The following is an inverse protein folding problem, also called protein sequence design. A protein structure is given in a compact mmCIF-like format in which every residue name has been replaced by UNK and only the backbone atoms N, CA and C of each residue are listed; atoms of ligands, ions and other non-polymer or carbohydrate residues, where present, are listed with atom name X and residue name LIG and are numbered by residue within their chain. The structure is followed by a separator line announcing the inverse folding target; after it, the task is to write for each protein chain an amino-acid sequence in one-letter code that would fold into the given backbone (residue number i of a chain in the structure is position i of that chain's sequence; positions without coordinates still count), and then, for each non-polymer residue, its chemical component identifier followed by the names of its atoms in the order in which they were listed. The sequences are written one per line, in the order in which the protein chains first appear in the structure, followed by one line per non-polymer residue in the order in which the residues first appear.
data_IF_472997134046
#
_entry.id   IF_472997134046
#
_cell.length_a   1.000
_cell.length_b   1.000
_cell.length_c   1.000
_cell.angle_alpha   90.00
_cell.angle_beta   90.00
_cell.angle_gamma   90.00
#
_symmetry.space_group_name_H-M   'P 1'
#
loop_
_entity.id
_entity.type
_entity.pdbx_description
1 polymer ?
#
# COMPACT_ATOMS: atom_id res chain seq x y z
N UNK A 1 7.99 28.37 3.67
CA UNK A 1 6.27 27.52 3.23
C UNK A 1 6.35 26.07 4.13
N UNK A 2 7.93 25.52 4.59
CA UNK A 2 7.57 24.41 5.10
C UNK A 2 7.71 24.50 7.02
N UNK A 3 8.42 26.34 7.41
CA UNK A 3 7.76 26.12 8.64
C UNK A 3 6.50 25.93 8.93
N UNK A 4 6.40 25.67 10.51
CA UNK A 4 4.36 25.57 10.80
C UNK A 4 5.05 26.11 12.18
N UNK A 5 3.90 25.88 12.79
CA UNK A 5 3.81 26.60 14.31
C UNK A 5 4.80 25.52 15.30
N UNK A 6 3.95 24.38 14.40
CA UNK A 6 5.02 23.08 15.17
C UNK A 6 6.19 23.02 15.48
N UNK A 7 7.16 23.56 14.01
CA UNK A 7 8.56 23.49 14.16
C UNK A 7 9.03 24.73 14.48
N UNK A 8 8.47 25.97 15.11
CA UNK A 8 8.79 26.77 15.33
C UNK A 8 8.56 26.96 17.01
N UNK A 9 7.65 26.58 17.59
CA UNK A 9 7.64 25.65 18.97
C UNK A 9 8.15 24.70 19.49
N UNK A 10 9.22 24.06 17.80
CA UNK A 10 9.82 22.23 18.54
C UNK A 10 8.69 21.41 19.06
N UNK A 11 7.47 21.72 19.29
CA UNK A 11 6.39 20.91 19.95
C UNK A 11 6.40 19.66 18.44
N UNK A 12 6.90 19.82 17.22
CA UNK A 12 6.70 18.82 16.38
C UNK A 12 7.93 17.95 16.43
N UNK A 13 9.00 18.51 17.01
CA UNK A 13 10.21 17.80 17.31
C UNK A 13 9.90 16.89 18.40
N UNK A 14 9.36 16.89 19.57
CA UNK A 14 8.83 16.36 20.68
C UNK A 14 7.80 15.32 20.19
N UNK A 15 6.85 15.44 19.09
CA UNK A 15 5.84 14.46 18.78
C UNK A 15 6.72 13.40 17.71
N UNK A 16 7.55 13.90 17.03
CA UNK A 16 8.74 12.88 16.08
C UNK A 16 8.97 11.98 16.92
N UNK A 17 9.71 12.62 18.15
CA UNK A 17 10.52 11.34 18.98
C UNK A 17 9.13 10.59 20.00
N UNK A 18 8.21 11.15 20.26
CA UNK A 18 7.24 10.85 20.79
C UNK A 18 6.80 9.25 19.85
N UNK A 19 6.16 9.80 18.47
CA UNK A 19 6.15 9.04 17.30
C UNK A 19 7.23 7.62 17.08
N UNK A 20 8.02 8.13 16.99
CA UNK A 20 9.49 7.05 16.75
C UNK A 20 9.42 5.65 18.03
N UNK A 21 9.88 6.51 19.86
CA UNK A 21 9.75 5.64 20.54
C UNK A 21 8.75 4.60 21.03
N UNK A 22 7.35 5.43 21.00
CA UNK A 22 6.51 4.77 21.42
C UNK A 22 4.88 4.13 21.03
N UNK A 23 5.56 4.72 18.88
CA UNK A 23 4.32 4.86 17.90
C UNK A 23 4.42 3.03 17.81
N UNK A 24 3.36 2.59 17.68
CA UNK A 24 3.16 1.29 17.00
C UNK A 24 2.72 1.34 15.45
N UNK A 25 3.66 0.92 15.03
CA UNK A 25 3.32 1.21 13.26
C UNK A 25 2.15 -0.06 12.62
N UNK A 26 1.63 0.22 12.03
CA UNK A 26 0.39 -0.50 11.32
C UNK A 26 0.57 -0.63 9.49
N UNK A 27 -0.01 -1.66 8.84
CA UNK A 27 0.22 -1.88 7.25
C UNK A 27 -0.64 -0.90 7.33
N UNK A 28 -0.79 0.11 6.25
CA UNK A 28 -1.42 0.82 5.48
C UNK A 28 -2.47 0.36 4.97
N UNK A 29 -2.61 -0.74 4.14
CA UNK A 29 -3.64 -1.64 3.27
C UNK A 29 -4.49 -2.92 4.33
N UNK A 30 -3.38 -3.24 5.42
CA UNK A 30 -4.42 -4.18 6.26
C UNK A 30 -4.71 -3.71 7.32
N UNK A 31 -4.29 -2.32 8.13
CA UNK A 31 -4.22 -2.05 9.37
C UNK A 31 -3.45 -2.89 10.37
N UNK A 32 -2.99 -3.92 9.98
CA UNK A 32 -2.28 -4.90 11.23
C UNK A 32 -0.98 -4.00 11.52
N UNK A 33 -0.93 -4.21 13.40
CA UNK A 33 0.06 -4.08 14.01
C UNK A 33 1.51 -4.63 13.44
N UNK A 34 2.38 -3.76 13.39
CA UNK A 34 3.84 -4.59 12.62
C UNK A 34 4.69 -4.25 13.85
N UNK A 35 4.96 -5.27 14.73
CA UNK A 35 5.71 -5.46 15.75
C UNK A 35 6.77 -6.47 15.49
N UNK A 36 8.40 -6.34 15.92
CA UNK A 36 8.95 -7.50 15.94
C UNK A 36 8.77 -7.84 17.21
N UNK A 37 8.68 -9.36 17.22
CA UNK A 37 8.38 -10.26 18.44
C UNK A 37 9.68 -11.14 18.58
N UNK A 38 10.19 -11.28 19.96
CA UNK A 38 10.85 -12.68 20.24
C UNK A 38 10.11 -13.76 20.03
N UNK A 39 10.38 -14.84 19.91
CA UNK A 39 9.59 -16.25 19.89
C UNK A 39 9.05 -16.47 20.87
N UNK A 40 9.46 -16.00 22.30
CA UNK A 40 9.01 -16.25 23.77
C UNK A 40 7.71 -15.53 23.56
N UNK A 41 7.67 -14.05 23.11
CA UNK A 41 6.62 -13.13 23.14
C UNK A 41 5.81 -13.94 22.17
N UNK A 42 6.24 -14.23 21.17
CA UNK A 42 5.01 -14.67 20.13
C UNK A 42 4.43 -16.15 21.00
N UNK A 43 5.43 -16.99 21.13
CA UNK A 43 4.69 -18.19 22.29
C UNK A 43 3.62 -17.91 23.26
N UNK A 44 4.26 -17.01 24.06
CA UNK A 44 2.91 -16.20 25.06
C UNK A 44 1.93 -16.10 24.46
N UNK A 45 1.85 -15.12 22.96
CA UNK A 45 0.51 -14.29 22.19
C UNK A 45 -0.36 -15.84 21.94
N UNK A 46 0.55 -16.42 21.29
CA UNK A 46 -0.11 -17.52 20.68
C UNK A 46 -0.96 -18.14 22.20
N UNK A 47 -0.31 -18.48 23.43
CA UNK A 47 -0.65 -19.23 24.66
C UNK A 47 -1.96 -18.31 25.35
N UNK A 48 -2.58 -16.64 24.89
CA UNK A 48 -3.22 -15.85 25.24
C UNK A 48 -4.57 -15.76 24.52
N UNK A 49 -4.11 -15.87 22.62
CA UNK A 49 -4.75 -16.10 21.68
C UNK A 49 -5.96 -17.57 21.26
N UNK A 50 -4.64 -18.58 21.68
CA UNK A 50 -5.52 -19.65 21.07
C UNK A 50 -5.85 -20.85 22.00
N UNK A 51 -6.33 -21.81 21.88
CA UNK A 51 -6.94 -22.92 22.81
C UNK A 51 -6.54 -24.31 22.87
N UNK A 52 -6.61 -25.28 23.35
CA UNK A 52 -6.33 -26.38 23.06
C UNK A 52 -5.16 -27.32 22.43
N UNK A 53 -5.14 -27.80 21.12
CA UNK A 53 -4.35 -28.01 20.32
C UNK A 53 -3.75 -27.71 19.08
N UNK A 54 -2.73 -27.22 18.74
CA UNK A 54 -2.12 -26.08 17.73
C UNK A 54 -1.26 -26.82 16.70
N UNK A 55 -1.56 -26.50 15.55
CA UNK A 55 -0.19 -26.62 14.68
C UNK A 55 0.48 -25.40 14.28
N UNK A 56 1.65 -25.56 14.28
CA UNK A 56 2.75 -24.83 14.41
C UNK A 56 3.52 -24.43 12.56
N UNK A 57 3.18 -23.52 11.96
CA UNK A 57 3.89 -23.66 10.94
C UNK A 57 4.47 -22.63 10.30
N UNK A 58 5.31 -22.96 9.39
CA UNK A 58 6.46 -22.35 8.94
C UNK A 58 6.42 -21.72 7.16
N UNK A 59 6.37 -20.92 6.71
CA UNK A 59 5.97 -20.94 5.31
C UNK A 59 6.92 -20.66 4.69
N UNK A 60 7.32 -21.20 3.74
CA UNK A 60 8.71 -21.24 3.15
C UNK A 60 8.07 -20.73 1.26
N UNK A 61 6.85 -20.84 1.47
CA UNK A 61 6.59 -20.14 -0.03
C UNK A 61 5.16 -19.74 -0.01
N UNK A 62 4.83 -18.72 -0.69
CA UNK A 62 3.52 -17.94 -0.34
C UNK A 62 3.72 -17.04 -2.21
N UNK A 63 1.92 -17.81 -2.42
CA UNK A 63 1.65 -16.61 -3.99
C UNK A 63 2.56 -16.58 -5.07
N UNK A 64 3.76 -17.65 -4.65
CA UNK A 64 4.47 -17.63 -6.11
C UNK A 64 4.36 -19.40 -7.08
N UNK A 65 4.56 -18.93 -8.20
CA UNK A 65 4.39 -19.85 -9.36
C UNK A 65 5.65 -21.09 -9.34
N UNK A 66 4.98 -22.41 -9.45
CA UNK A 66 6.30 -23.67 -9.38
C UNK A 66 5.98 -24.70 -8.94
N UNK A 67 6.13 -26.01 -9.94
CA UNK A 67 5.98 -27.66 -9.03
C UNK A 67 6.26 -27.69 -7.67
N UNK A 68 7.88 -27.55 -7.66
CA UNK A 68 8.23 -27.69 -6.28
C UNK A 68 8.52 -29.02 -5.42
N UNK A 69 9.08 -30.23 -6.54
CA UNK A 69 9.02 -31.14 -6.45
C UNK A 69 10.13 -31.15 -5.51
N UNK A 70 11.44 -30.40 -6.35
CA UNK A 70 12.61 -30.83 -5.75
C UNK A 70 12.84 -30.30 -4.10
N UNK A 71 11.83 -29.02 -3.83
CA UNK A 71 11.54 -28.40 -2.51
C UNK A 71 10.90 -30.00 -1.49
N UNK A 72 10.12 -30.58 -1.77
CA UNK A 72 9.46 -31.63 -1.01
C UNK A 72 10.24 -32.69 -1.12
N UNK A 73 11.31 -32.82 -1.94
CA UNK A 73 12.39 -34.06 -1.45
C UNK A 73 13.16 -33.45 -0.53
N UNK A 74 13.85 -32.27 -0.72
CA UNK A 74 14.79 -31.49 0.60
C UNK A 74 14.41 -31.43 1.77
N UNK A 75 12.59 -30.65 2.09
CA UNK A 75 12.43 -31.15 3.33
C UNK A 75 12.25 -32.60 3.71
N UNK A 76 11.88 -33.45 3.04
CA UNK A 76 11.80 -34.62 3.81
C UNK A 76 13.31 -35.35 4.07
N UNK A 77 14.40 -35.09 3.49
CA UNK A 77 15.51 -35.43 3.64
C UNK A 77 16.11 -34.30 5.02
N UNK A 78 15.71 -33.13 5.33
CA UNK A 78 15.76 -32.46 6.28
C UNK A 78 14.60 -33.18 7.87
N UNK A 79 13.88 -33.62 7.59
CA UNK A 79 13.41 -34.91 8.68
C UNK A 79 12.15 -34.05 8.83
N UNK A 80 11.48 -33.09 7.86
CA UNK A 80 9.96 -32.95 7.79
C UNK A 80 9.14 -33.66 7.30
N UNK A 81 8.22 -34.45 7.93
CA UNK A 81 7.54 -35.33 7.21
C UNK A 81 6.00 -34.70 6.83
N UNK A 82 6.04 -33.75 7.30
CA UNK A 82 4.37 -33.37 6.53
C UNK A 82 4.72 -31.52 6.35
N UNK A 83 4.28 -31.41 5.35
CA UNK A 83 4.00 -29.85 4.98
C UNK A 83 2.29 -29.25 4.29
N UNK A 84 1.62 -28.17 4.62
CA UNK A 84 0.45 -27.40 4.14
C UNK A 84 1.14 -27.07 2.77
N UNK A 85 -0.25 -27.60 1.83
CA UNK A 85 0.13 -26.93 0.70
C UNK A 85 -1.13 -26.60 0.12
N UNK A 86 -1.58 -25.62 -0.27
CA UNK A 86 -2.82 -24.14 -0.67
C UNK A 86 -4.09 -25.04 0.45
N UNK A 87 -3.42 -24.99 1.79
CA UNK A 87 -4.62 -25.10 2.82
C UNK A 87 -4.87 -26.56 3.23
N UNK A 88 -3.96 -27.59 2.61
CA UNK A 88 -4.54 -29.00 2.83
C UNK A 88 -3.13 -29.46 2.71
N UNK A 89 -3.40 -30.57 4.28
CA UNK A 89 -1.82 -31.27 5.02
C UNK A 89 -1.53 -32.54 4.06
N UNK A 90 -0.31 -32.29 3.47
CA UNK A 90 0.14 -33.73 2.87
C UNK A 90 1.35 -34.18 3.72
N UNK A 91 1.49 -35.55 3.05
CA UNK A 91 3.29 -35.56 3.84
C UNK A 91 4.30 -35.76 3.01
N UNK A 92 5.56 -35.34 3.37
CA UNK A 92 6.78 -35.13 2.50
C UNK A 92 7.15 -36.44 1.72
N UNK A 93 6.63 -37.32 1.48
CA UNK A 93 7.08 -38.69 0.77
C UNK A 93 6.27 -38.91 0.30
N UNK A 94 5.00 -38.44 0.05
CA UNK A 94 3.83 -38.73 -0.90
C UNK A 94 4.35 -37.77 -2.42
N UNK A 95 3.78 -38.00 -3.43
CA UNK A 95 4.00 -37.46 -4.81
C UNK A 95 3.10 -36.32 -4.97
N UNK A 96 3.90 -35.04 -4.61
CA UNK A 96 2.73 -33.74 -4.68
C UNK A 96 2.76 -33.09 -6.19
N UNK A 97 1.89 -33.19 -6.91
CA UNK A 97 1.91 -32.45 -7.84
C UNK A 97 1.19 -30.88 -7.94
N UNK A 98 2.09 -29.93 -8.02
CA UNK A 98 1.50 -28.77 -8.10
C UNK A 98 1.71 -28.03 -9.71
N UNK A 99 0.90 -27.53 -10.06
CA UNK A 99 0.06 -26.56 -11.76
C UNK A 99 1.41 -25.47 -11.89
N UNK A 100 2.79 -25.95 -12.48
CA UNK A 100 3.64 -24.86 -12.73
C UNK A 100 3.17 -23.51 -13.11
N UNK A 101 1.80 -23.28 -13.61
CA UNK A 101 1.36 -21.54 -13.78
C UNK A 101 0.47 -21.18 -12.66
N UNK A 102 0.21 -22.09 -11.86
CA UNK A 102 -0.83 -21.40 -10.46
C UNK A 102 0.08 -21.21 -9.64
N UNK A 103 -0.17 -20.05 -8.64
CA UNK A 103 0.17 -19.59 -7.44
C UNK A 103 -0.16 -20.43 -6.75
N UNK A 104 1.11 -21.14 -5.71
CA UNK A 104 1.26 -22.17 -4.10
C UNK A 104 1.66 -21.00 -3.17
N UNK A 105 0.51 -21.07 -2.40
CA UNK A 105 1.35 -21.85 -1.25
C UNK A 105 1.78 -23.33 -0.32
N UNK A 106 3.17 -22.95 0.62
CA UNK A 106 3.72 -23.89 0.94
C UNK A 106 3.95 -23.68 2.45
N UNK A 107 3.62 -24.38 3.00
CA UNK A 107 3.97 -24.21 4.87
C UNK A 107 4.85 -25.46 4.91
N UNK A 108 5.86 -25.39 5.96
CA UNK A 108 6.50 -26.48 6.73
C UNK A 108 5.34 -26.98 8.23
N UNK A 109 5.15 -27.96 8.41
CA UNK A 109 4.26 -28.45 9.82
C UNK A 109 5.58 -28.84 10.79
N UNK A 110 6.00 -27.52 11.28
CA UNK A 110 6.86 -27.88 12.62
C UNK A 110 6.54 -28.59 13.50
N UNK A 111 5.42 -28.50 14.42
CA UNK A 111 4.94 -29.32 15.08
C UNK A 111 3.45 -29.10 15.75
N UNK A 112 2.90 -29.94 16.15
CA UNK A 112 1.62 -30.51 17.19
C UNK A 112 1.26 -30.53 18.04
N UNK A 113 1.61 -29.41 18.90
CA UNK A 113 1.39 -29.42 20.32
C UNK A 113 -0.08 -28.86 21.12
N UNK A 114 -0.34 -29.03 22.15
CA UNK A 114 -0.54 -29.01 23.49
C UNK A 114 -0.20 -27.25 24.10
N UNK A 115 -1.22 -26.73 23.97
CA UNK A 115 -0.51 -25.03 23.98
C UNK A 115 -0.16 -24.77 25.49
N UNK A 116 -0.02 -25.97 26.18
CA UNK A 116 -0.18 -26.15 27.68
C UNK A 116 1.43 -26.23 27.97
N UNK A 117 2.08 -26.87 26.71
CA UNK A 117 3.34 -27.17 26.41
C UNK A 117 4.15 -25.58 26.12
N UNK A 118 4.80 -25.01 26.91
CA UNK A 118 5.65 -23.73 26.87
C UNK A 118 6.86 -23.75 26.44
N UNK A 119 7.43 -24.46 26.81
CA UNK A 119 9.16 -25.50 26.32
C UNK A 119 8.75 -25.67 25.48
N UNK A 120 7.69 -26.53 24.82
CA UNK A 120 7.93 -27.30 22.97
C UNK A 120 7.56 -26.39 22.14
N UNK A 121 6.74 -25.40 22.83
CA UNK A 121 5.63 -24.34 22.21
C UNK A 121 6.71 -22.96 21.84
N UNK A 122 7.91 -22.56 22.29
CA UNK A 122 9.21 -22.17 22.27
C UNK A 122 9.90 -22.85 21.18
N UNK A 123 10.35 -23.61 21.50
CA UNK A 123 11.43 -24.12 20.57
C UNK A 123 10.50 -24.42 18.71
N UNK A 124 9.16 -24.95 19.12
CA UNK A 124 8.74 -24.81 17.87
C UNK A 124 8.07 -23.42 17.09
N UNK A 125 8.12 -22.36 17.58
CA UNK A 125 8.46 -20.71 17.16
C UNK A 125 9.87 -20.29 16.72
N UNK A 126 10.88 -20.67 17.62
CA UNK A 126 11.65 -20.81 16.90
C UNK A 126 12.51 -21.38 16.04
N UNK A 127 12.08 -22.66 15.63
CA UNK A 127 12.44 -23.29 14.25
C UNK A 127 11.60 -22.55 13.07
N UNK A 128 10.35 -22.31 13.42
CA UNK A 128 9.18 -22.20 12.82
C UNK A 128 9.82 -20.48 12.01
N UNK A 129 10.26 -19.81 13.08
CA UNK A 129 10.57 -18.58 12.39
C UNK A 129 12.14 -18.53 11.71
N UNK A 130 12.96 -19.15 12.18
CA UNK A 130 14.54 -19.91 11.47
C UNK A 130 13.99 -20.20 10.05
N UNK A 131 13.20 -20.84 9.92
CA UNK A 131 12.46 -21.31 8.41
C UNK A 131 12.12 -20.85 7.41
N UNK A 132 11.37 -19.73 7.93
CA UNK A 132 10.29 -18.92 7.27
C UNK A 132 10.88 -17.63 7.03
N UNK A 133 11.95 -17.25 7.71
CA UNK A 133 12.54 -15.89 7.44
C UNK A 133 12.01 -14.84 8.21
N UNK A 134 11.21 -15.43 9.42
CA UNK A 134 10.89 -14.22 10.37
C UNK A 134 9.43 -14.49 10.34
N UNK A 135 8.71 -15.68 9.60
CA UNK A 135 7.17 -15.64 9.86
C UNK A 135 6.51 -16.94 10.64
N UNK A 136 5.65 -16.61 10.87
CA UNK A 136 4.63 -17.99 11.56
C UNK A 136 3.33 -18.28 11.49
N UNK A 137 2.77 -18.94 11.08
CA UNK A 137 1.64 -19.38 10.78
C UNK A 137 1.12 -20.46 12.18
N UNK A 138 0.01 -20.02 12.90
CA UNK A 138 -0.35 -20.86 14.10
C UNK A 138 -2.24 -21.60 13.25
N UNK A 139 -2.09 -22.55 13.24
CA UNK A 139 -3.79 -22.86 13.34
C UNK A 139 -4.07 -23.97 14.29
N UNK A 140 -5.85 -23.39 14.78
CA UNK A 140 -6.02 -24.15 15.70
C UNK A 140 -6.75 -25.34 15.64
N UNK A 141 -7.20 -25.65 16.60
CA UNK A 141 -7.98 -26.91 16.55
C UNK A 141 -9.92 -26.71 16.17
N UNK A 142 -10.27 -24.94 15.99
CA UNK A 142 -10.91 -24.94 15.26
C UNK A 142 -10.89 -24.10 14.22
N UNK A 143 -9.56 -24.24 13.08
CA UNK A 143 -9.30 -24.22 11.77
C UNK A 143 -9.07 -22.39 11.69
N UNK A 144 -8.83 -21.68 12.84
CA UNK A 144 -9.01 -20.61 12.95
C UNK A 144 -6.91 -20.01 12.67
N UNK A 145 -6.66 -19.15 11.66
CA UNK A 145 -5.52 -19.01 11.24
C UNK A 145 -4.86 -18.22 11.68
N UNK A 146 -4.12 -17.80 12.54
CA UNK A 146 -3.18 -16.86 13.06
C UNK A 146 -1.84 -16.64 12.57
N UNK A 147 -1.44 -15.41 12.46
CA UNK A 147 -0.50 -15.25 11.47
C UNK A 147 0.85 -14.18 12.76
N UNK A 148 2.11 -14.65 12.59
CA UNK A 148 3.21 -14.13 13.98
C UNK A 148 4.17 -13.60 12.62
N UNK A 149 5.31 -12.81 13.52
CA UNK A 149 6.48 -11.96 12.62
C UNK A 149 7.47 -11.90 13.52
N UNK A 150 8.82 -12.30 13.34
CA UNK A 150 9.59 -12.18 14.34
C UNK A 150 10.38 -10.49 13.59
N UNK A 151 10.11 -10.70 12.20
CA UNK A 151 10.40 -8.87 11.45
C UNK A 151 9.57 -8.00 11.46
N UNK A 152 10.21 -7.05 11.15
CA UNK A 152 9.20 -5.58 11.17
C UNK A 152 8.56 -5.80 9.60
N UNK A 153 7.77 -6.81 9.48
CA UNK A 153 6.62 -7.19 8.29
C UNK A 153 5.37 -7.39 7.93
N UNK A 154 4.84 -6.86 7.20
CA UNK A 154 3.27 -7.63 7.36
C UNK A 154 3.10 -9.01 6.81
N UNK A 155 2.35 -9.61 7.87
CA UNK A 155 1.95 -11.00 7.25
C UNK A 155 1.26 -11.22 6.23
N UNK A 156 0.51 -10.06 5.58
CA UNK A 156 -0.53 -10.46 4.03
C UNK A 156 0.12 -9.92 2.90
N UNK A 157 0.58 -8.27 2.71
CA UNK A 157 1.39 -8.01 1.39
C UNK A 157 2.47 -8.08 2.05
N UNK A 158 3.29 -8.93 2.39
CA UNK A 158 4.68 -9.12 2.91
C UNK A 158 6.01 -7.78 2.90
N UNK A 159 4.85 -6.30 2.58
CA UNK A 159 5.75 -4.88 2.77
C UNK A 159 6.63 -5.16 4.23
N UNK A 160 7.69 -4.60 3.89
CA UNK A 160 8.94 -4.86 5.18
C UNK A 160 8.78 -3.17 6.05
N UNK A 161 8.83 -3.31 7.28
CA UNK A 161 9.02 -1.75 7.73
C UNK A 161 10.62 -2.00 8.55
N UNK A 162 10.92 -0.46 8.32
CA UNK A 162 12.16 -0.07 8.69
C UNK A 162 11.76 0.23 10.77
N UNK A 163 12.74 -0.29 11.42
CA UNK A 163 12.74 0.74 12.92
C UNK A 163 11.99 1.81 12.31
N UNK A 164 10.76 2.30 13.28
CA UNK A 164 10.42 3.86 13.36
C UNK A 164 11.43 4.81 14.05
N UNK A 165 12.45 5.90 13.12
CA UNK A 165 13.03 6.85 13.33
C UNK A 165 12.33 7.88 13.58
N UNK A 166 13.06 8.72 13.90
CA UNK A 166 12.43 10.40 14.72
C UNK A 166 11.92 11.18 13.29
N UNK A 167 13.30 10.79 11.92
CA UNK A 167 13.59 11.61 10.59
C UNK A 167 12.70 10.83 9.56
N UNK A 168 11.84 10.03 9.79
CA UNK A 168 11.09 9.47 9.19
C UNK A 168 9.57 9.68 9.50
N UNK A 169 9.26 10.93 10.61
CA UNK A 169 8.04 11.41 11.00
C UNK A 169 8.42 12.92 10.57
N UNK A 170 9.67 13.51 9.79
CA UNK A 170 9.52 14.72 9.34
C UNK A 170 9.11 15.02 8.10
N UNK A 171 8.73 15.89 7.56
CA UNK A 171 8.34 16.34 6.10
C UNK A 171 9.50 17.35 5.47
N UNK A 172 9.93 17.37 6.36
CA UNK A 172 11.57 18.48 5.97
C UNK A 172 12.52 17.35 5.33
N UNK A 173 12.28 15.91 5.65
CA UNK A 173 13.25 14.80 5.35
C UNK A 173 12.65 13.99 3.78
N UNK A 174 13.76 13.79 3.34
CA UNK A 174 13.02 12.83 2.01
C UNK A 174 12.74 11.27 2.65
N UNK A 175 12.78 11.07 3.63
CA UNK A 175 12.44 9.78 4.29
C UNK A 175 10.94 9.92 5.06
N UNK A 176 10.54 11.67 5.37
CA UNK A 176 9.02 11.41 6.08
C UNK A 176 8.33 12.59 5.15
N UNK A 177 8.89 12.79 3.76
CA UNK A 177 8.35 14.05 3.26
C UNK A 177 7.56 12.50 2.07
N UNK A 178 6.01 12.92 1.97
CA UNK A 178 5.18 13.04 0.73
C UNK A 178 5.49 12.98 -0.60
N UNK A 179 5.75 12.03 -1.19
CA UNK A 179 7.04 11.74 -2.35
C UNK A 179 6.15 12.56 -3.89
N UNK A 180 4.71 12.91 -3.30
CA UNK A 180 4.10 13.97 -4.25
C UNK A 180 4.49 15.66 -4.37
N UNK A 181 4.53 16.01 -3.26
CA UNK A 181 4.27 17.22 -2.84
C UNK A 181 5.81 17.63 -2.03
N UNK A 182 7.08 16.33 -1.64
CA UNK A 182 8.06 16.64 -1.24
C UNK A 182 7.78 17.85 0.30
N UNK A 183 6.93 16.96 0.44
CA UNK A 183 6.54 17.66 2.37
C UNK A 183 6.11 19.17 2.22
N UNK A 184 5.97 19.63 1.58
CA UNK A 184 5.03 21.18 0.88
C UNK A 184 3.65 21.14 1.55
N UNK A 185 2.68 19.90 1.36
CA UNK A 185 1.42 19.75 2.11
C UNK A 185 0.35 20.46 0.93
N UNK A 186 1.39 21.01 -0.43
CA UNK A 186 -0.05 21.69 -0.86
C UNK A 186 0.54 21.17 -2.13
N UNK A 187 -0.04 21.09 -3.50
CA UNK A 187 0.44 21.29 -4.81
C UNK A 187 -0.26 22.52 -5.76
N UNK A 188 0.15 23.15 -6.40
CA UNK A 188 -0.13 23.98 -7.16
C UNK A 188 -0.76 23.68 -8.67
N UNK A 189 -2.33 24.10 -8.77
CA UNK A 189 -3.24 23.75 -9.56
C UNK A 189 -3.69 25.21 -10.52
N UNK A 190 -4.31 25.12 -11.35
CA UNK A 190 -4.81 26.01 -11.89
C UNK A 190 -6.28 25.94 -11.13
N UNK A 191 -6.59 27.13 -10.64
CA UNK A 191 -7.89 27.17 -10.64
C UNK A 191 -9.00 27.76 -11.78
N UNK A 192 -10.08 27.12 -12.27
CA UNK A 192 -10.87 27.74 -13.29
C UNK A 192 -11.66 28.53 -13.56
N UNK A 193 -11.84 28.76 -12.29
CA UNK A 193 -12.40 30.76 -11.29
C UNK A 193 -11.79 31.69 -11.55
N UNK A 194 -10.52 31.61 -11.31
CA UNK A 194 -9.64 32.55 -11.30
C UNK A 194 -9.40 32.61 -12.77
N UNK A 195 -9.18 31.78 -13.32
CA UNK A 195 -9.38 31.78 -15.26
C UNK A 195 -10.47 32.71 -15.86
N UNK A 196 -11.12 31.65 -15.49
CA UNK A 196 -12.72 32.73 -16.08
C UNK A 196 -13.99 33.25 -14.19
N UNK A 197 -13.58 33.95 -13.81
CA UNK A 197 -14.17 35.00 -13.04
C UNK A 197 -15.30 34.90 -13.33
N UNK A 198 -15.98 35.32 -14.39
CA UNK A 198 -17.44 35.94 -14.27
C UNK A 198 -17.85 34.49 -15.56
N UNK A 199 -18.76 34.20 -15.79
CA UNK A 199 -19.44 33.24 -16.35
C UNK A 199 -20.00 33.68 -17.26
N UNK A 200 -20.86 34.73 -16.70
CA UNK A 200 -22.12 35.06 -17.50
C UNK A 200 -21.09 36.32 -18.74
N UNK A 201 -20.29 35.87 -19.12
CA UNK A 201 -19.42 36.51 -20.00
C UNK A 201 -18.97 36.09 -21.04
N UNK A 202 -18.73 35.96 -22.33
CA UNK A 202 -18.32 35.39 -23.50
C UNK A 202 -16.76 35.48 -23.69
N UNK A 203 -16.36 34.68 -24.61
CA UNK A 203 -15.10 34.98 -24.93
C UNK A 203 -14.76 36.24 -25.13
N UNK A 204 -15.70 36.34 -26.35
CA UNK A 204 -15.45 38.17 -27.23
C UNK A 204 -15.44 39.22 -25.82
N UNK A 205 -16.50 38.78 -25.21
CA UNK A 205 -15.99 39.63 -23.56
C UNK A 205 -15.07 39.97 -22.60
N UNK A 206 -14.38 38.92 -22.42
CA UNK A 206 -13.37 38.53 -22.25
C UNK A 206 -13.33 37.90 -20.84
N UNK A 207 -14.72 37.02 -20.57
CA UNK A 207 -14.32 36.12 -19.98
C UNK A 207 -13.31 35.31 -19.40
N UNK A 208 -12.62 34.80 -20.16
CA UNK A 208 -11.05 34.48 -19.88
C UNK A 208 -10.13 35.81 -19.62
N UNK A 209 -9.68 35.72 -18.27
CA UNK A 209 -9.23 36.40 -17.52
C UNK A 209 -8.02 37.14 -18.50
N UNK A 210 -7.03 35.92 -19.12
CA UNK A 210 -5.81 36.13 -19.84
C UNK A 210 -6.21 36.45 -21.31
N UNK A 211 -7.30 36.59 -21.84
CA UNK A 211 -7.40 37.23 -22.71
C UNK A 211 -8.15 38.54 -22.97
N UNK A 212 -8.51 38.92 -21.73
CA UNK A 212 -9.49 39.87 -21.72
C UNK A 212 -8.58 41.42 -22.62
N UNK A 213 -7.64 41.46 -22.74
CA UNK A 213 -7.41 42.62 -23.30
C UNK A 213 -6.20 42.57 -24.34
N UNK A 214 -6.72 41.12 -25.03
CA UNK A 214 -5.71 40.61 -26.30
C UNK A 214 -6.24 40.72 -27.29
N UNK A 215 -6.18 42.35 -28.20
CA UNK A 215 -6.95 42.67 -28.88
C UNK A 215 -6.72 42.49 -30.39
N UNK A 216 -5.32 41.47 -30.54
CA UNK A 216 -4.46 41.20 -31.51
C UNK A 216 -3.88 39.92 -31.21
N UNK A 217 -3.90 38.79 -31.82
CA UNK A 217 -3.41 37.57 -32.01
C UNK A 217 -4.15 36.49 -32.86
N UNK A 218 -3.15 35.59 -33.22
CA UNK A 218 -3.38 34.24 -33.43
C UNK A 218 -4.22 33.18 -32.47
N UNK A 219 -4.21 33.62 -31.28
CA UNK A 219 -4.56 33.01 -30.32
C UNK A 219 -6.23 33.24 -29.86
N UNK A 220 -7.12 34.42 -31.07
CA UNK A 220 -8.49 34.45 -31.12
C UNK A 220 -9.01 33.26 -32.38
N UNK A 221 -7.91 33.73 -33.14
CA UNK A 221 -8.63 32.59 -34.03
C UNK A 221 -8.50 31.40 -33.83
N UNK A 222 -7.42 30.74 -32.70
CA UNK A 222 -7.33 29.53 -32.01
C UNK A 222 -8.73 29.56 -31.78
N UNK A 223 -9.05 30.06 -30.27
CA UNK A 223 -10.54 29.80 -29.75
C UNK A 223 -11.59 29.92 -30.76
N UNK A 224 -11.61 30.60 -31.78
CA UNK A 224 -12.43 30.81 -32.90
C UNK A 224 -12.85 29.37 -33.63
N UNK A 225 -11.76 28.68 -34.01
CA UNK A 225 -11.43 27.51 -34.32
C UNK A 225 -12.07 26.56 -33.11
N UNK A 226 -11.71 26.28 -32.04
CA UNK A 226 -12.11 25.58 -31.00
C UNK A 226 -13.73 25.48 -31.08
N UNK A 227 -14.38 26.99 -30.65
CA UNK A 227 -15.78 27.25 -30.89
C UNK A 227 -16.45 26.62 -31.75
N UNK A 228 -16.34 27.19 -33.22
CA UNK A 228 -16.51 26.18 -34.26
C UNK A 228 -16.84 25.08 -34.50
N UNK A 229 -15.74 24.13 -33.90
CA UNK A 229 -15.71 23.32 -34.16
C UNK A 229 -16.26 21.79 -33.65
N UNK A 230 -16.62 23.15 -31.88
CA UNK A 230 -17.55 22.27 -30.79
C UNK A 230 -18.87 22.88 -31.01
N UNK A 231 -19.47 23.17 -31.86
CA UNK A 231 -21.05 24.05 -32.25
C UNK A 231 -21.11 25.13 -31.35
N UNK A 232 -20.51 26.07 -30.81
CA UNK A 232 -20.47 27.58 -30.22
C UNK A 232 -19.99 28.73 -30.86
N UNK A 233 -20.24 29.74 -30.01
CA UNK A 233 -19.57 30.87 -30.60
C UNK A 233 -18.82 31.71 -29.62
N UNK A 234 -18.16 32.25 -30.09
CA UNK A 234 -17.00 33.31 -28.96
C UNK A 234 -17.92 34.12 -28.38
N UNK A 235 -19.01 34.80 -29.05
CA UNK A 235 -20.03 35.59 -28.18
C UNK A 235 -21.24 34.80 -27.30
N UNK A 236 -21.48 33.16 -26.86
CA UNK A 236 -21.67 32.33 -25.82
C UNK A 236 -21.13 33.18 -24.67
N UNK A 237 -22.14 33.19 -23.53
CA UNK A 237 -21.58 33.50 -22.30
C UNK A 237 -20.96 31.61 -22.01
N UNK A 238 -20.14 31.80 -21.11
CA UNK A 238 -19.39 30.69 -20.57
C UNK A 238 -20.81 29.77 -20.20
N UNK A 239 -21.17 30.08 -18.95
CA UNK A 239 -22.21 29.42 -18.21
C UNK A 239 -23.23 28.63 -18.98
N UNK A 240 -23.40 28.71 -20.30
CA UNK A 240 -24.33 28.17 -21.19
C UNK A 240 -23.34 27.14 -22.23
N UNK A 241 -22.21 26.99 -22.21
CA UNK A 241 -21.56 25.68 -22.91
C UNK A 241 -22.09 24.72 -22.38
N UNK A 242 -22.53 23.71 -22.41
CA UNK A 242 -22.83 22.44 -21.82
C UNK A 242 -21.11 21.57 -21.95
N UNK A 243 -21.10 21.15 -20.79
CA UNK A 243 -20.31 20.60 -20.38
C UNK A 243 -18.80 19.49 -21.16
N UNK A 244 -19.02 18.98 -22.26
CA UNK A 244 -18.47 18.72 -23.68
C UNK A 244 -17.69 20.15 -24.09
N UNK A 245 -18.16 21.25 -24.34
CA UNK A 245 -17.96 22.42 -24.97
C UNK A 245 -17.15 23.19 -23.80
N UNK A 246 -17.49 23.18 -22.86
CA UNK A 246 -16.52 23.61 -21.62
C UNK A 246 -14.75 22.99 -21.39
N UNK A 247 -15.26 21.69 -21.37
CA UNK A 247 -14.10 20.93 -21.22
C UNK A 247 -13.02 20.78 -22.23
N UNK A 248 -13.73 20.73 -23.42
CA UNK A 248 -12.29 21.33 -25.16
C UNK A 248 -12.29 22.62 -24.88
N UNK A 249 -12.66 23.88 -23.81
CA UNK A 249 -12.07 24.84 -24.17
C UNK A 249 -10.90 25.06 -22.93
N UNK A 250 -11.26 24.82 -22.08
CA UNK A 250 -10.38 24.14 -20.51
C UNK A 250 -9.33 22.96 -20.90
N UNK A 251 -9.55 22.37 -21.02
CA UNK A 251 -8.62 21.03 -20.98
C UNK A 251 -8.28 20.48 -22.32
N UNK A 252 -8.95 20.98 -23.45
CA UNK A 252 -8.01 20.40 -24.66
C UNK A 252 -9.15 19.37 -25.36
N UNK A 253 -8.92 18.71 -26.40
CA UNK A 253 -9.86 18.05 -27.09
C UNK A 253 -8.42 16.60 -27.95
N UNK A 254 -9.12 15.75 -27.97
CA UNK A 254 -8.13 14.39 -28.72
C UNK A 254 -8.78 14.58 -30.07
N UNK A 255 -9.96 15.49 -30.82
CA UNK A 255 -9.86 15.68 -31.82
C UNK A 255 -9.46 16.88 -32.93
N UNK A 256 -9.07 16.56 -33.80
CA UNK A 256 -8.57 17.08 -34.47
C UNK A 256 -8.97 18.20 -35.29
N UNK A 257 -8.59 19.72 -34.82
CA UNK A 257 -9.58 20.84 -34.62
C UNK A 257 -8.54 21.55 -36.00
N UNK A 258 -9.24 22.27 -37.29
CA UNK A 258 -8.84 22.62 -38.17
C UNK A 258 -9.09 24.33 -38.08
N UNK A 259 -7.85 25.25 -37.95
CA UNK A 259 -7.54 26.17 -37.66
C UNK A 259 -7.77 27.29 -39.25
#
# INVERSE_FOLDING_TARGET
PRSTVGTITEIYDYLRLLYARVGTPYCPNHNIKIIPQSPEKIAKRITDECNGMITVLSPIIRQKKGTYEQLFKDLNKEGYIRVRVDKAIYRTDEQITLGRYKKHDIEIVIDRLNIKDKTRLNEACELALTKSDGLIFVVDADENEYIYSSKMTCPKCGMVFEELQPRMFSFNSPFGACEECHGLGIKMEFDSDLIVPDGELCIADGAIRLYKNMRDGWRVHYLGGVAKHFDFDIFTPIKNLNERQHNALMYGSSELIRF
#
